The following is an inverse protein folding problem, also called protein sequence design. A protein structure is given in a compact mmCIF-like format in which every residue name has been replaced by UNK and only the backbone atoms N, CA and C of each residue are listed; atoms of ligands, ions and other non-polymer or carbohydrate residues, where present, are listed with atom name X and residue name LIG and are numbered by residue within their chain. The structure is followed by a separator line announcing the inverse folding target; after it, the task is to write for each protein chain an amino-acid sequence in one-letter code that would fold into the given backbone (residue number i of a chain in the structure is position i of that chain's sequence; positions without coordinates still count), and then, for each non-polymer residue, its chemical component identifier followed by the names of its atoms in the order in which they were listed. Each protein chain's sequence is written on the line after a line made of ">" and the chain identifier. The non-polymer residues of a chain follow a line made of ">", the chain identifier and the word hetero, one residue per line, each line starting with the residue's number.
data_IF_386758396107
#
_entry.id   IF_386758396107
#
_cell.length_a   1.000
_cell.length_b   1.000
_cell.length_c   1.000
_cell.angle_alpha   90.00
_cell.angle_beta   90.00
_cell.angle_gamma   90.00
#
_symmetry.space_group_name_H-M   'P 1'
#
loop_
_entity.id
_entity.type
_entity.pdbx_description
1 polymer ?
#
# COMPACT_ATOMS: atom_id res chain seq x y z
N UNK A 1 1.71 21.49 11.04
CA UNK A 1 1.40 21.12 10.26
C UNK A 1 3.18 20.38 9.94
N UNK A 2 3.80 21.36 9.41
CA UNK A 2 5.32 20.72 9.47
C UNK A 2 6.08 20.31 10.86
N UNK A 3 6.21 20.87 11.77
CA UNK A 3 6.84 20.02 12.65
C UNK A 3 6.09 19.09 12.99
N UNK A 4 4.89 18.12 13.28
CA UNK A 4 4.50 17.06 13.64
C UNK A 4 5.13 16.33 12.43
N UNK A 5 5.15 16.47 10.97
CA UNK A 5 5.35 15.77 10.38
C UNK A 5 7.36 14.97 10.08
N UNK A 6 8.02 16.31 10.96
CA UNK A 6 9.55 16.17 11.14
C UNK A 6 9.49 15.09 12.43
N UNK A 7 8.43 15.38 13.19
CA UNK A 7 8.90 14.61 14.51
C UNK A 7 8.20 12.82 14.86
N UNK A 8 7.41 12.64 13.57
CA UNK A 8 6.97 10.95 13.08
C UNK A 8 8.39 10.96 12.12
N UNK A 9 8.63 11.68 11.24
CA UNK A 9 9.92 11.07 10.43
C UNK A 9 11.00 10.73 11.12
N UNK A 10 11.75 11.50 12.78
CA UNK A 10 12.91 11.54 13.48
C UNK A 10 12.03 10.33 14.19
N UNK A 11 11.04 10.04 14.39
CA UNK A 11 10.64 8.86 15.21
C UNK A 11 10.88 7.42 14.22
N UNK A 12 9.83 7.60 12.99
CA UNK A 12 10.56 6.39 12.40
C UNK A 12 12.09 6.59 12.50
N UNK A 13 12.95 7.23 12.12
CA UNK A 13 14.25 7.01 11.86
C UNK A 13 14.94 5.75 13.17
N UNK A 14 14.61 6.58 14.18
CA UNK A 14 14.83 6.10 15.95
C UNK A 14 14.85 5.27 16.04
N UNK A 15 13.85 4.31 15.28
CA UNK A 15 12.90 2.70 15.59
C UNK A 15 13.80 2.18 14.94
N UNK A 16 14.37 2.60 13.40
CA UNK A 16 14.86 2.13 12.50
C UNK A 16 16.71 1.62 12.90
N UNK A 17 16.92 2.63 13.62
CA UNK A 17 18.56 1.99 13.94
C UNK A 17 18.65 1.24 15.40
N UNK A 18 17.70 0.74 16.35
CA UNK A 18 17.41 -0.14 17.16
C UNK A 18 17.95 -1.59 16.88
N UNK A 19 17.44 -1.32 15.89
CA UNK A 19 16.84 -3.34 15.07
C UNK A 19 18.54 -3.53 14.20
N UNK A 20 19.61 -2.32 13.72
CA UNK A 20 20.31 -2.79 13.13
C UNK A 20 21.72 -3.50 13.86
N UNK A 21 21.49 -4.27 14.92
CA UNK A 21 22.70 -4.97 15.33
C UNK A 21 22.07 -5.93 15.19
N UNK A 22 22.97 -7.10 14.17
CA UNK A 22 23.00 -8.69 13.99
C UNK A 22 21.92 -9.22 12.93
N UNK A 23 22.59 -8.48 11.80
CA UNK A 23 21.98 -9.14 10.32
C UNK A 23 22.25 -10.38 9.93
N UNK A 24 21.26 -11.27 10.38
CA UNK A 24 21.33 -12.42 10.18
C UNK A 24 21.40 -12.53 8.69
N UNK A 25 22.75 -13.18 8.15
CA UNK A 25 22.94 -13.02 6.56
C UNK A 25 21.76 -13.45 5.38
N UNK A 26 21.08 -14.48 6.10
CA UNK A 26 19.55 -14.85 5.28
C UNK A 26 18.05 -13.90 5.62
N UNK A 27 18.49 -12.85 6.23
CA UNK A 27 17.44 -12.20 6.47
C UNK A 27 18.02 -10.15 6.17
N UNK A 28 17.06 -9.82 5.58
CA UNK A 28 17.22 -8.56 5.40
C UNK A 28 15.47 -7.67 5.54
N UNK A 29 15.45 -6.70 6.78
CA UNK A 29 14.57 -6.28 7.64
C UNK A 29 14.57 -4.58 6.50
N UNK A 30 13.26 -4.59 5.67
CA UNK A 30 12.48 -3.12 5.16
C UNK A 30 11.64 -2.40 6.04
N UNK A 31 11.70 -0.84 5.74
CA UNK A 31 10.57 0.18 6.26
C UNK A 31 10.54 0.90 5.31
N UNK A 32 9.62 1.41 4.59
CA UNK A 32 9.62 2.08 3.81
C UNK A 32 8.26 2.99 3.95
N UNK A 33 8.40 4.28 3.11
CA UNK A 33 7.47 5.23 3.02
C UNK A 33 6.99 5.69 1.52
N UNK A 34 5.93 6.10 1.35
CA UNK A 34 5.81 5.60 -0.13
C UNK A 34 4.57 7.01 -0.36
N UNK A 35 4.49 7.38 -1.77
CA UNK A 35 3.50 8.59 -2.10
C UNK A 35 3.22 8.39 -3.37
N UNK A 36 1.87 7.99 -3.58
CA UNK A 36 1.25 8.36 -5.19
C UNK A 36 0.19 8.41 -5.36
N UNK A 37 -0.38 7.65 -6.39
CA UNK A 37 -2.04 8.08 -6.76
C UNK A 37 -2.85 6.13 -6.92
N UNK A 38 -3.85 6.25 -6.45
CA UNK A 38 -4.84 5.25 -6.53
C UNK A 38 -5.82 5.78 -7.41
N UNK A 39 -6.47 4.75 -8.40
CA UNK A 39 -7.38 4.64 -9.12
C UNK A 39 -8.61 3.49 -9.08
N UNK A 40 -9.79 4.04 -9.01
CA UNK A 40 -10.70 3.46 -8.72
C UNK A 40 -11.57 3.67 -10.12
N UNK A 41 -11.66 2.04 -10.55
CA UNK A 41 -12.52 1.70 -11.83
C UNK A 41 -13.93 1.37 -11.85
N UNK A 42 -15.02 1.37 -11.78
CA UNK A 42 -15.89 0.54 -12.13
C UNK A 42 -16.85 0.82 -13.61
N UNK A 43 -17.02 -0.06 -14.54
CA UNK A 43 -17.50 0.25 -15.46
C UNK A 43 -16.44 1.66 -16.41
N UNK A 44 -17.41 2.43 -16.51
CA UNK A 44 -16.75 3.95 -17.04
C UNK A 44 -16.90 4.61 -15.94
N UNK A 45 -16.68 4.64 -14.79
CA UNK A 45 -16.51 5.38 -14.05
C UNK A 45 -15.12 5.25 -13.44
N UNK A 46 -14.65 6.41 -13.31
CA UNK A 46 -13.00 5.97 -13.09
C UNK A 46 -12.54 7.50 -11.50
N UNK A 47 -12.43 7.17 -10.60
CA UNK A 47 -11.83 8.48 -9.81
C UNK A 47 -10.81 7.93 -9.32
N UNK A 48 -9.97 9.12 -9.50
CA UNK A 48 -8.46 9.02 -9.01
C UNK A 48 -8.18 10.16 -7.84
N UNK A 49 -7.05 9.32 -7.00
CA UNK A 49 -6.37 10.06 -5.63
C UNK A 49 -6.43 11.35 -6.01
N UNK A 50 -6.68 12.55 -5.33
CA UNK A 50 -5.61 13.84 -5.04
C UNK A 50 -3.74 13.35 -4.64
N UNK A 51 -3.99 12.18 -3.56
CA UNK A 51 -2.53 11.79 -3.47
C UNK A 51 -3.38 10.56 -2.66
N UNK A 52 -2.26 9.42 -2.87
CA UNK A 52 -1.87 8.38 -1.83
C UNK A 52 -0.78 7.97 -1.12
N UNK A 53 -0.32 8.25 0.26
CA UNK A 53 0.43 7.82 1.28
C UNK A 53 0.60 6.58 1.74
N UNK A 54 1.57 5.99 1.71
CA UNK A 54 1.67 4.54 2.37
C UNK A 54 3.44 4.43 2.99
N UNK A 55 2.80 3.24 4.30
CA UNK A 55 4.05 3.04 5.15
C UNK A 55 4.06 1.85 4.93
N UNK A 56 5.15 0.86 4.93
CA UNK A 56 5.24 -0.42 4.78
C UNK A 56 6.42 -0.97 5.44
N UNK A 57 6.45 -2.05 6.22
CA UNK A 57 7.49 -2.66 7.09
C UNK A 57 7.13 -4.38 6.95
N UNK A 58 8.44 -5.04 6.53
CA UNK A 58 8.46 -6.32 6.00
C UNK A 58 9.94 -7.03 6.57
N UNK A 59 10.42 -7.52 5.87
CA UNK A 59 11.61 -8.56 5.43
C UNK A 59 11.40 -9.39 4.26
N UNK A 60 12.90 -9.18 3.71
CA UNK A 60 13.40 -10.56 2.72
C UNK A 60 13.77 -11.30 2.84
N UNK A 61 13.48 -12.61 2.98
CA UNK A 61 13.88 -14.05 3.35
C UNK A 61 14.89 -14.64 1.88
N UNK A 62 16.05 -14.69 1.80
CA UNK A 62 16.57 -14.93 1.19
C UNK A 62 16.90 -16.45 0.90
N UNK A 63 16.82 -17.37 -0.22
CA UNK A 63 16.26 -18.54 -0.47
C UNK A 63 18.33 -19.34 0.10
N UNK A 64 18.72 -18.82 -0.51
CA UNK A 64 20.60 -19.25 -0.26
C UNK A 64 21.63 -18.20 0.20
N UNK A 65 22.93 -18.18 1.07
CA UNK A 65 23.51 -17.68 1.79
C UNK A 65 24.07 -16.89 0.36
N UNK A 66 24.97 -17.65 -0.41
CA UNK A 66 26.00 -16.88 -1.71
C UNK A 66 24.87 -16.52 -2.59
N UNK A 67 25.31 -15.64 -3.18
CA UNK A 67 24.89 -14.96 -4.65
C UNK A 67 25.54 -15.66 -5.87
N UNK A 68 24.33 -16.05 -6.32
CA UNK A 68 24.40 -17.01 -7.64
C UNK A 68 25.19 -16.14 -8.41
N UNK A 69 26.17 -16.70 -9.20
CA UNK A 69 27.43 -16.29 -10.57
C UNK A 69 28.17 -14.59 -9.38
N UNK A 70 28.30 -14.24 -8.45
CA UNK A 70 28.37 -13.22 -7.59
C UNK A 70 27.35 -11.88 -7.78
N UNK A 71 26.24 -12.00 -8.09
CA UNK A 71 25.47 -11.33 -8.43
C UNK A 71 23.92 -11.08 -7.83
N UNK A 72 23.43 -12.55 -8.32
CA UNK A 72 22.02 -12.44 -7.94
C UNK A 72 21.87 -13.02 -7.03
N UNK A 73 20.48 -12.80 -6.22
CA UNK A 73 19.77 -13.72 -4.87
C UNK A 73 18.92 -13.69 -4.92
N UNK A 74 17.96 -14.62 -5.08
CA UNK A 74 16.45 -15.15 -4.74
C UNK A 74 16.51 -15.16 -3.15
N UNK A 75 15.09 -15.06 -3.24
CA UNK A 75 14.23 -14.64 -2.17
C UNK A 75 12.72 -14.42 -1.80
N UNK A 76 12.29 -14.33 -0.56
CA UNK A 76 10.66 -14.22 0.07
C UNK A 76 10.28 -12.74 0.80
N UNK A 77 9.72 -12.21 0.19
CA UNK A 77 8.95 -10.60 0.85
C UNK A 77 7.81 -11.24 1.59
N UNK A 78 8.07 -10.89 2.87
CA UNK A 78 7.42 -10.81 3.64
C UNK A 78 7.16 -9.50 4.40
N UNK A 79 5.47 -9.09 4.11
CA UNK A 79 5.09 -7.54 4.37
C UNK A 79 4.26 -7.65 5.36
N UNK A 80 4.69 -7.25 6.97
CA UNK A 80 3.76 -7.67 8.11
C UNK A 80 2.90 -6.37 8.13
N UNK A 81 3.01 -5.24 7.57
CA UNK A 81 2.42 -3.94 7.41
C UNK A 81 2.48 -3.10 6.58
N UNK A 82 1.40 -2.98 5.44
CA UNK A 82 1.02 -1.99 4.62
C UNK A 82 0.11 -1.46 4.70
N UNK A 83 0.17 -0.04 5.48
CA UNK A 83 -1.24 1.22 6.03
C UNK A 83 -0.74 2.19 4.74
N UNK A 84 -2.21 2.31 4.34
CA UNK A 84 -2.12 2.92 3.02
C UNK A 84 -3.32 3.97 3.18
N UNK A 85 -3.32 5.40 2.98
CA UNK A 85 -4.35 6.23 2.94
C UNK A 85 -4.42 7.07 1.82
N UNK A 86 -5.58 7.06 1.28
CA UNK A 86 -5.79 7.76 0.11
C UNK A 86 -6.69 8.73 0.29
N UNK A 87 -6.59 9.78 -0.94
CA UNK A 87 -7.94 10.79 -0.64
C UNK A 87 -8.56 11.01 -1.82
N UNK A 88 -9.79 11.35 -2.26
CA UNK A 88 -10.48 11.14 -3.18
C UNK A 88 -11.22 13.05 -3.29
N UNK A 89 -10.80 13.89 -4.27
CA UNK A 89 -12.38 14.61 -4.86
C UNK A 89 -13.23 14.90 -5.58
N UNK A 90 -14.32 14.95 -5.73
CA UNK A 90 -15.56 14.73 -6.78
C UNK A 90 -15.94 15.79 -6.57
N UNK A 91 -15.58 16.87 -8.01
CA UNK A 91 -16.72 17.61 -7.81
C UNK A 91 -17.67 17.90 -8.62
N UNK A 92 -19.12 17.46 -7.58
CA UNK A 92 -20.79 16.70 -8.37
C UNK A 92 -21.32 18.26 -8.24
N UNK A 93 -21.60 18.99 -9.19
CA UNK A 93 -22.77 20.36 -9.46
C UNK A 93 -24.30 19.52 -8.97
N UNK A 94 -24.23 19.82 -8.03
CA UNK A 94 -26.14 19.77 -7.39
C UNK A 94 -26.59 21.13 -7.73
N UNK A 95 -28.06 21.47 -8.08
CA UNK A 95 -28.17 22.59 -8.26
C UNK A 95 -27.58 23.83 -8.09
N UNK A 96 -26.48 23.77 -9.63
CA UNK A 96 -25.85 24.79 -10.51
C UNK A 96 -24.93 25.27 -9.16
N UNK A 97 -24.68 24.78 -8.04
CA UNK A 97 -23.40 24.87 -7.41
C UNK A 97 -22.40 23.59 -7.16
N UNK A 98 -21.01 23.78 -7.45
CA UNK A 98 -20.04 22.98 -7.42
C UNK A 98 -19.66 22.71 -5.63
N UNK A 99 -20.30 20.96 -5.43
CA UNK A 99 -20.06 20.99 -4.01
C UNK A 99 -18.69 19.97 -4.70
N UNK A 100 -18.24 19.82 -4.01
CA UNK A 100 -16.50 19.37 -3.98
C UNK A 100 -17.07 17.87 -3.04
N UNK A 101 -17.31 16.68 -3.08
CA UNK A 101 -17.41 15.27 -2.37
C UNK A 101 -15.57 14.81 -2.21
N UNK A 102 -15.69 14.77 -0.77
CA UNK A 102 -14.54 14.13 -0.02
C UNK A 102 -14.33 12.63 0.39
N UNK A 103 -13.85 11.72 -0.38
CA UNK A 103 -13.57 10.67 0.08
C UNK A 103 -12.20 10.49 0.70
N UNK A 104 -12.52 9.16 1.28
CA UNK A 104 -11.12 9.02 2.05
C UNK A 104 -10.90 7.27 1.88
N UNK A 105 -9.86 6.23 1.63
CA UNK A 105 -9.54 5.11 1.87
C UNK A 105 -8.34 5.39 2.41
N UNK A 106 -8.88 3.92 3.70
CA UNK A 106 -7.63 3.43 4.33
C UNK A 106 -7.61 2.15 4.11
N UNK A 107 -6.39 1.47 3.91
CA UNK A 107 -6.33 -0.19 3.36
C UNK A 107 -4.66 -0.57 4.21
N UNK A 108 -5.40 -1.81 5.10
CA UNK A 108 -4.47 -2.27 5.84
C UNK A 108 -4.05 -3.52 4.67
N UNK A 109 -2.68 -4.10 4.43
CA UNK A 109 -2.01 -4.96 3.66
C UNK A 109 -1.53 -5.83 4.58
N UNK A 110 -1.48 -7.35 4.10
CA UNK A 110 -0.09 -8.37 4.27
C UNK A 110 0.45 -8.38 3.05
N UNK A 111 1.69 -8.59 3.05
CA UNK A 111 1.84 -9.42 1.52
C UNK A 111 3.19 -10.28 1.79
N UNK A 112 3.32 -11.10 0.36
CA UNK A 112 3.76 -11.84 0.36
C UNK A 112 4.48 -12.55 -0.90
N UNK A 113 5.56 -13.13 -1.75
CA UNK A 113 5.80 -13.17 -2.71
C UNK A 113 7.25 -13.06 -2.60
N UNK A 114 7.90 -13.44 -4.17
CA UNK A 114 9.05 -14.11 -4.80
C UNK A 114 9.79 -12.34 -4.84
N UNK A 115 11.19 -12.31 -4.18
CA UNK A 115 12.10 -11.57 -5.10
C UNK A 115 13.27 -12.03 -5.31
N UNK A 116 13.84 -10.64 -5.78
CA UNK A 116 15.33 -10.94 -6.93
C UNK A 116 15.91 -9.55 -6.44
N UNK A 117 17.32 -9.80 -5.51
CA UNK A 117 18.52 -8.74 -5.42
C UNK A 117 19.33 -8.99 -7.02
N UNK A 118 19.64 -7.87 -7.32
CA UNK A 118 21.36 -8.38 -8.01
C UNK A 118 22.10 -7.15 -7.22
N UNK A 119 22.97 -7.24 -7.27
CA UNK A 119 24.24 -6.73 -6.91
C UNK A 119 25.39 -6.15 -7.67
N UNK A 120 25.17 -5.12 -8.58
CA UNK A 120 26.06 -5.12 -9.50
C UNK A 120 27.44 -4.64 -9.38
N UNK A 121 27.46 -4.07 -8.58
CA UNK A 121 28.57 -3.31 -7.86
C UNK A 121 28.69 -3.26 -6.15
N UNK A 122 29.34 -3.20 -5.86
CA UNK A 122 29.57 -3.05 -3.69
C UNK A 122 28.64 -1.96 -3.63
N UNK A 123 27.50 -2.53 -2.67
CA UNK A 123 26.91 -1.21 -1.79
C UNK A 123 25.53 -0.92 -2.49
N UNK A 124 25.91 -1.01 -3.98
CA UNK A 124 24.62 -1.37 -4.96
C UNK A 124 23.40 -2.30 -5.48
N UNK A 125 22.22 -2.50 -4.44
CA UNK A 125 21.61 -3.41 -4.81
C UNK A 125 20.33 -2.73 -6.25
N UNK A 126 20.49 -4.24 -6.64
CA UNK A 126 18.74 -3.66 -7.45
C UNK A 126 17.82 -4.46 -6.66
N UNK A 127 16.85 -4.21 -6.27
CA UNK A 127 15.66 -5.07 -5.74
C UNK A 127 14.29 -4.67 -6.64
N UNK A 128 13.70 -6.03 -7.26
CA UNK A 128 12.49 -6.55 -7.91
C UNK A 128 11.66 -7.36 -6.77
N UNK A 129 10.51 -7.34 -7.18
CA UNK A 129 9.74 -8.35 -6.33
C UNK A 129 8.28 -8.13 -7.33
N UNK A 130 7.63 -9.42 -7.05
CA UNK A 130 6.11 -9.64 -7.12
C UNK A 130 5.17 -10.00 -5.99
N UNK A 131 4.11 -9.51 -5.35
CA UNK A 131 3.95 -10.07 -4.04
C UNK A 131 1.97 -10.25 -4.41
N UNK A 132 1.49 -11.23 -3.50
CA UNK A 132 0.72 -10.97 -3.21
C UNK A 132 0.01 -9.98 -2.11
N UNK A 133 -0.89 -9.29 -1.67
CA UNK A 133 -1.31 -8.22 -0.91
C UNK A 133 -2.99 -8.71 -0.34
N UNK A 134 -3.12 -9.81 0.40
CA UNK A 134 -4.71 -9.45 0.97
C UNK A 134 -4.83 -8.78 1.93
N UNK A 135 -5.96 -7.65 1.96
CA UNK A 135 -6.30 -6.61 2.13
C UNK A 135 -7.56 -6.32 3.10
N UNK A 136 -7.80 -5.58 3.62
CA UNK A 136 -9.03 -4.70 4.40
C UNK A 136 -8.93 -3.91 4.10
N UNK A 137 -10.10 -3.02 3.14
CA UNK A 137 -10.20 -1.47 2.50
C UNK A 137 -11.03 -1.19 3.16
N UNK A 138 -10.78 0.29 3.67
CA UNK A 138 -12.42 0.68 4.23
C UNK A 138 -12.03 2.46 3.20
N UNK A 139 -13.34 2.43 2.92
CA UNK A 139 -13.96 4.01 2.21
C UNK A 139 -15.28 4.56 2.78
N UNK A 140 -14.66 5.61 3.13
CA UNK A 140 -15.46 6.79 3.88
C UNK A 140 -15.43 8.13 2.92
N UNK A 141 -16.78 8.07 3.10
CA UNK A 141 -17.19 9.43 2.18
C UNK A 141 -19.03 9.76 2.47
N UNK A 142 -19.32 10.73 2.90
CA UNK A 142 -20.93 11.58 3.13
C UNK A 142 -21.49 10.74 4.07
N UNK A 143 -20.71 10.19 5.20
CA UNK A 143 -21.55 9.81 6.23
C UNK A 143 -21.63 8.22 6.25
N UNK A 144 -21.06 7.80 5.41
CA UNK A 144 -20.82 6.15 5.17
C UNK A 144 -19.82 5.64 5.42
N UNK A 145 -19.59 4.79 5.65
CA UNK A 145 -18.19 3.70 5.59
C UNK A 145 -18.64 2.69 4.98
N UNK A 146 -17.57 1.98 3.68
CA UNK A 146 -17.68 0.84 2.94
C UNK A 146 -16.64 0.16 3.33
N UNK A 147 -16.79 -1.04 3.46
CA UNK A 147 -15.06 -2.04 3.35
C UNK A 147 -15.23 -3.13 3.44
N UNK A 148 -14.22 -3.83 2.94
CA UNK A 148 -14.17 -5.17 2.62
C UNK A 148 -12.87 -5.98 2.57
N UNK A 149 -12.92 -7.30 2.19
CA UNK A 149 -11.91 -7.72 2.28
C UNK A 149 -11.52 -7.42 0.40
N UNK A 150 -10.28 -7.28 0.17
CA UNK A 150 -9.58 -6.92 -0.91
C UNK A 150 -8.41 -7.70 -1.37
N UNK A 151 -8.38 -8.09 -2.59
CA UNK A 151 -7.02 -8.66 -2.99
C UNK A 151 -6.36 -7.89 -4.12
N UNK A 152 -5.14 -7.34 -3.63
CA UNK A 152 -4.10 -6.75 -4.75
C UNK A 152 -2.85 -7.82 -4.93
N UNK A 153 -2.20 -7.00 -5.98
CA UNK A 153 -1.42 -7.48 -6.30
C UNK A 153 -0.36 -6.29 -6.39
N UNK A 154 0.94 -6.57 -5.71
CA UNK A 154 2.02 -5.66 -5.99
C UNK A 154 3.65 -5.81 -6.95
N UNK A 155 3.87 -5.06 -7.74
CA UNK A 155 4.76 -5.29 -7.89
C UNK A 155 5.54 -3.73 -8.15
N UNK A 156 6.77 -4.06 -8.05
CA UNK A 156 8.29 -3.06 -7.73
C UNK A 156 9.63 -3.61 -8.11
N UNK A 157 10.03 -2.07 -8.07
CA UNK A 157 11.64 -2.35 -8.33
C UNK A 157 12.07 -1.14 -7.80
N UNK A 158 13.58 -1.29 -7.06
CA UNK A 158 14.33 -0.01 -6.32
C UNK A 158 15.60 -0.28 -6.56
N UNK A 159 16.38 0.46 -6.45
CA UNK A 159 17.95 0.80 -6.22
C UNK A 159 18.00 1.55 -4.85
N UNK A 160 18.83 0.51 -4.37
CA UNK A 160 19.68 0.95 -2.88
C UNK A 160 21.09 1.17 -3.14
N UNK A 161 21.97 2.22 -2.35
CA UNK A 161 22.69 2.64 -2.12
C UNK A 161 23.03 2.45 -0.67
N UNK A 162 24.00 1.34 0.06
CA UNK A 162 23.88 0.93 1.66
C UNK A 162 22.99 0.36 1.84
N UNK A 163 22.36 1.30 3.20
CA UNK A 163 20.82 1.26 3.69
C UNK A 163 19.76 2.22 3.37
N UNK A 164 19.81 2.69 2.46
CA UNK A 164 18.75 3.40 1.92
C UNK A 164 18.00 3.22 0.11
N UNK A 165 17.06 2.55 0.13
CA UNK A 165 16.68 2.56 -1.61
C UNK A 165 15.65 3.55 -2.13
N UNK A 166 15.70 4.06 -2.86
CA UNK A 166 14.72 4.48 -4.02
C UNK A 166 14.22 3.67 -5.00
N UNK A 167 12.62 3.53 -4.97
CA UNK A 167 11.36 2.67 -5.97
C UNK A 167 10.18 2.68 -6.46
N UNK A 168 9.72 2.41 -6.75
CA UNK A 168 8.73 2.73 -7.74
C UNK A 168 7.57 1.14 -8.14
N UNK A 169 6.76 1.81 -7.56
CA UNK A 169 5.90 0.24 -7.38
C UNK A 169 4.39 0.49 -8.06
N UNK A 170 3.94 -0.45 -8.30
CA UNK A 170 2.63 -0.58 -8.80
C UNK A 170 1.77 -1.27 -8.28
N UNK A 171 0.39 -0.99 -8.23
CA UNK A 171 -0.55 -1.64 -7.03
C UNK A 171 -2.04 -1.91 -8.49
N UNK A 172 -1.99 -3.57 -8.11
CA UNK A 172 -3.65 -3.44 -8.63
C UNK A 172 -4.09 -4.69 -8.81
N UNK A 173 -5.57 -4.55 -8.53
CA UNK A 173 -6.60 -5.61 -7.84
C UNK A 173 -7.95 -4.63 -7.68
N UNK A 174 -8.91 -6.27 -7.00
CA UNK A 174 -10.50 -5.50 -6.45
C UNK A 174 -10.37 -5.49 -5.24
N UNK A 175 -11.71 -5.00 -5.20
CA UNK A 175 -12.56 -4.90 -3.90
C UNK A 175 -13.84 -4.79 -4.14
N UNK A 176 -14.78 -5.37 -2.94
CA UNK A 176 -16.03 -5.82 -3.02
C UNK A 176 -16.36 -4.87 -2.20
N UNK A 177 -16.71 -3.64 -2.15
CA UNK A 177 -17.42 -2.58 -1.47
C UNK A 177 -18.19 -2.81 -0.37
N UNK A 178 -18.85 -3.33 0.65
CA UNK A 178 -20.19 -3.50 1.27
C UNK A 178 -20.57 -2.17 2.17
N UNK A 179 -21.81 -1.84 2.31
CA UNK A 179 -21.86 -0.78 3.83
C UNK A 179 -21.64 -1.28 4.51
N UNK A 180 -21.15 -0.93 5.46
CA UNK A 180 -21.04 -0.97 7.34
C UNK A 180 -21.85 -0.47 7.93
N UNK A 181 -22.12 0.72 7.65
CA UNK A 181 -23.26 1.29 8.41
C UNK A 181 -24.41 0.80 8.44
N UNK A 182 -24.94 0.35 7.34
CA UNK A 182 -25.92 -0.42 7.05
C UNK A 182 -26.53 -1.69 7.65
N UNK A 183 -25.46 -2.26 8.11
CA UNK A 183 -25.30 -3.81 9.06
C UNK A 183 -25.87 -3.27 10.31
N UNK A 184 -25.84 -2.27 11.42
CA UNK A 184 -26.49 -2.16 12.39
C UNK A 184 -27.81 -1.57 12.01
N UNK A 185 -28.14 -0.88 11.04
CA UNK A 185 -29.31 -0.35 10.92
C UNK A 185 -30.71 -1.30 10.31
N UNK A 186 -30.23 -2.97 10.19
CA UNK A 186 -30.62 -3.71 9.91
C UNK A 186 -31.84 -4.43 10.41
N UNK A 187 -31.83 -4.28 11.72
CA UNK A 187 -32.60 -4.82 13.01
C UNK A 187 -34.05 -4.29 12.88
N UNK A 188 -33.94 -2.51 11.90
CA UNK A 188 -34.98 -1.62 11.89
C UNK A 188 -35.68 -1.79 10.60
N UNK A 189 -34.82 -2.02 9.90
CA UNK A 189 -35.96 -1.65 8.20
C UNK A 189 -35.90 -2.93 7.42
N UNK A 190 -36.98 -3.27 7.22
CA UNK A 190 -37.30 -3.93 5.65
C UNK A 190 -36.65 -3.30 4.72
N UNK A 191 -36.55 -4.18 4.11
CA UNK A 191 -35.16 -4.22 2.75
C UNK A 191 -36.05 -3.82 1.26
N UNK A 192 -36.02 -2.07 1.41
CA UNK A 192 -35.99 -2.15 -0.31
C UNK A 192 -34.98 -3.01 -1.04
N UNK A 193 -34.82 -3.39 -1.87
CA UNK A 193 -34.19 -4.31 -2.38
C UNK A 193 -33.42 -3.64 -3.40
N UNK A 194 -33.37 -2.49 -3.01
CA UNK A 194 -32.16 -1.18 -4.22
C UNK A 194 -31.42 -0.78 -3.55
N UNK A 195 -30.69 -0.72 -3.01
CA UNK A 195 -29.17 -0.17 -2.13
C UNK A 195 -28.58 -1.27 -1.53
N UNK A 196 -28.24 -2.55 -1.88
CA UNK A 196 -26.89 -3.08 -1.73
C UNK A 196 -26.39 -2.75 -3.29
N UNK A 197 -25.18 -2.13 -2.60
CA UNK A 197 -24.68 -2.14 -3.88
C UNK A 197 -23.06 -3.16 -3.47
N UNK A 198 -23.43 -3.83 -4.18
CA UNK A 198 -22.84 -5.37 -4.14
C UNK A 198 -21.26 -5.15 -5.40
N UNK A 199 -20.73 -4.14 -5.53
CA UNK A 199 -19.76 -3.65 -6.25
C UNK A 199 -18.51 -4.29 -6.28
N UNK A 200 -18.42 -4.80 -7.14
CA UNK A 200 -16.74 -5.10 -7.41
C UNK A 200 -15.71 -3.78 -8.04
N UNK A 201 -15.09 -2.99 -7.74
CA UNK A 201 -14.41 -2.27 -7.68
C UNK A 201 -13.17 -2.75 -8.51
N UNK A 202 -12.42 -2.30 -9.73
CA UNK A 202 -11.10 -2.45 -9.34
C UNK A 202 -9.97 -1.26 -9.07
N UNK A 203 -9.20 -1.96 -8.29
CA UNK A 203 -8.00 -0.92 -8.19
C UNK A 203 -6.86 -0.62 -8.97
N UNK A 204 -6.29 0.36 -9.45
CA UNK A 204 -5.00 0.53 -9.90
C UNK A 204 -4.42 1.50 -8.86
N UNK A 205 -2.83 1.33 -8.87
CA UNK A 205 -2.10 2.34 -8.24
C UNK A 205 -0.77 2.27 -8.78
N UNK A 206 0.08 3.55 -8.48
CA UNK A 206 1.38 3.60 -8.49
C UNK A 206 1.48 4.35 -7.26
N UNK A 207 3.06 3.94 -6.91
CA UNK A 207 3.60 4.86 -6.20
C UNK A 207 5.11 4.71 -6.07
N UNK A 208 5.92 6.31 -5.40
CA UNK A 208 7.32 5.72 -5.06
C UNK A 208 8.03 5.85 -3.93
N UNK A 209 8.99 5.48 -3.24
CA UNK A 209 9.30 5.44 -1.99
C UNK A 209 10.74 5.22 -1.94
N UNK A 210 10.97 5.59 -0.68
CA UNK A 210 12.32 5.70 -0.19
C UNK A 210 11.84 4.57 0.74
N UNK A 211 12.80 3.54 1.10
CA UNK A 211 13.08 2.64 1.69
C UNK A 211 14.37 2.68 2.96
N UNK A 212 14.18 2.02 3.50
CA UNK A 212 15.59 1.93 4.77
C UNK A 212 15.54 0.34 5.21
N UNK A 213 17.06 -0.30 4.57
CA UNK A 213 16.84 -1.74 4.64
C UNK A 213 18.19 -2.11 5.71
N UNK A 214 17.69 -3.12 6.24
CA UNK A 214 18.85 -3.22 7.91
C UNK A 214 18.98 -4.50 7.65
#
# INVERSE_FOLDING_TARGET
>A
MKKSLLLLLTALLTVSTLSAQGADVLRRKYSQVSYGKNNFIHGDWKMKSDFAVNFTSGRTFYLHEDEIAGLIRFGIDGTWTDFTYAKYTRPLAVDGKNNDYKFHQVDYALNVGPSVHINPIDDVFVHTYFRYAPAYSLFMGDKQIYGNYATYFVTGLSVSYNFIALGFEGRFGNCDYNNIASAKRIEQFKPNEENVIDERVKHRGWRVYVSFMF
#
